data_IF_835445773041
#
_entry.id   IF_835445773041
#
_cell.length_a   1.000
_cell.length_b   1.000
_cell.length_c   1.000
_cell.angle_alpha   90.00
_cell.angle_beta   90.00
_cell.angle_gamma   90.00
#
_symmetry.space_group_name_H-M   'P 1'
#
loop_
_entity.id
_entity.type
_entity.pdbx_description
1 polymer ?
#
# COMPACT_ATOMS: atom_id res chain seq x y z
N UNK A 1 -24.62 6.77 2.73
CA UNK A 1 -23.55 5.90 1.96
C UNK A 1 -24.10 4.88 0.57
N UNK A 2 -24.61 3.89 1.41
CA UNK A 2 -25.06 2.98 -0.24
C UNK A 2 -25.87 3.69 -1.26
N UNK A 3 -27.14 4.73 -0.55
CA UNK A 3 -27.89 5.10 -0.98
C UNK A 3 -27.20 6.40 -2.44
N UNK A 4 -25.91 6.97 -2.05
CA UNK A 4 -24.99 7.86 -2.06
C UNK A 4 -24.28 7.42 -3.33
N UNK A 5 -23.73 6.27 -3.29
CA UNK A 5 -23.45 4.97 -4.40
C UNK A 5 -24.16 4.96 -5.60
N UNK A 6 -25.74 4.39 -4.86
CA UNK A 6 -26.57 4.15 -5.96
C UNK A 6 -26.99 5.31 -7.16
N UNK A 7 -26.91 6.29 -6.43
CA UNK A 7 -27.54 7.55 -7.35
C UNK A 7 -25.61 8.23 -7.96
N UNK A 8 -24.53 8.01 -7.35
CA UNK A 8 -23.34 8.29 -8.29
C UNK A 8 -22.31 6.79 -8.24
N UNK A 9 -22.54 6.11 -9.39
CA UNK A 9 -22.08 5.00 -9.97
C UNK A 9 -20.50 5.74 -10.49
N UNK A 10 -20.35 7.01 -10.52
CA UNK A 10 -19.32 7.41 -10.98
C UNK A 10 -18.17 7.13 -9.45
N UNK A 11 -18.63 7.31 -8.48
CA UNK A 11 -17.93 6.96 -7.45
C UNK A 11 -16.94 5.47 -7.24
N UNK A 12 -17.91 4.47 -8.13
CA UNK A 12 -16.85 3.30 -7.91
C UNK A 12 -16.04 3.26 -9.31
N UNK A 13 -15.59 4.03 -10.32
CA UNK A 13 -15.09 4.31 -10.92
C UNK A 13 -13.32 4.90 -10.40
N UNK A 14 -13.65 5.27 -9.53
CA UNK A 14 -12.00 5.23 -8.45
C UNK A 14 -11.43 3.88 -8.18
N UNK A 15 -12.15 3.74 -7.14
CA UNK A 15 -11.39 2.06 -6.42
C UNK A 15 -11.34 0.93 -7.95
N UNK A 16 -11.87 0.56 -8.98
CA UNK A 16 -11.97 0.35 -10.21
C UNK A 16 -10.52 1.14 -10.98
N UNK A 17 -10.40 2.42 -10.87
CA UNK A 17 -9.09 2.97 -11.79
C UNK A 17 -7.79 2.26 -11.26
N UNK A 18 -8.09 2.32 -9.49
CA UNK A 18 -7.06 2.29 -8.63
C UNK A 18 -6.69 0.33 -9.10
N UNK A 19 -7.52 -0.03 -9.24
CA UNK A 19 -7.36 -2.01 -9.44
C UNK A 19 -6.79 -2.16 -10.85
N UNK A 20 -7.60 -1.41 -11.63
CA UNK A 20 -6.39 -1.53 -12.94
C UNK A 20 -5.56 -0.50 -13.08
N UNK A 21 -5.01 0.26 -12.51
CA UNK A 21 -3.39 0.69 -12.42
C UNK A 21 -2.45 -0.38 -11.84
N UNK A 22 -2.90 -0.83 -10.47
CA UNK A 22 -2.24 -1.50 -9.57
C UNK A 22 -2.27 -3.43 -10.28
N UNK A 23 -2.94 -3.83 -11.23
CA UNK A 23 -3.05 -4.83 -12.30
C UNK A 23 -2.24 -4.69 -13.49
N UNK A 24 -2.47 -3.79 -14.12
CA UNK A 24 -1.69 -3.30 -14.45
C UNK A 24 -0.37 -1.98 -15.51
N UNK A 25 -0.30 -2.10 -14.10
CA UNK A 25 0.80 -1.12 -13.79
C UNK A 25 1.97 -2.00 -13.42
N UNK A 26 3.30 -0.98 -13.36
CA UNK A 26 4.35 -1.23 -12.78
C UNK A 26 4.78 -2.11 -11.71
N UNK A 27 6.05 -3.13 -11.32
CA UNK A 27 5.60 -3.75 -10.06
C UNK A 27 6.87 -2.68 -9.64
N UNK A 28 6.93 -2.92 -8.24
CA UNK A 28 7.95 -2.01 -7.38
C UNK A 28 8.57 -3.42 -6.48
N UNK A 29 9.63 -3.63 -6.62
CA UNK A 29 9.79 -4.57 -6.20
C UNK A 29 10.68 -4.32 -4.90
N UNK A 30 11.06 -5.21 -4.26
CA UNK A 30 11.97 -5.11 -2.96
C UNK A 30 12.39 -6.66 -2.84
N UNK A 31 12.12 -7.95 -4.08
CA UNK A 31 12.95 -9.03 -3.56
C UNK A 31 14.33 -9.36 -2.99
N UNK A 32 15.16 -8.49 -3.92
CA UNK A 32 16.19 -8.57 -3.54
C UNK A 32 16.81 -8.01 -2.20
N UNK A 33 16.06 -7.25 -1.60
CA UNK A 33 16.20 -7.01 -0.44
C UNK A 33 15.67 -7.67 0.69
N UNK A 34 14.75 -8.52 0.36
CA UNK A 34 13.76 -9.31 1.43
C UNK A 34 14.90 -10.39 1.47
N UNK A 35 15.19 -10.88 0.15
CA UNK A 35 15.97 -12.72 -0.10
C UNK A 35 17.44 -12.19 0.98
N UNK A 36 18.16 -11.51 0.51
CA UNK A 36 18.96 -11.32 1.05
C UNK A 36 19.34 -10.97 2.97
N UNK A 37 17.97 -10.35 3.31
CA UNK A 37 17.82 -10.04 4.64
C UNK A 37 17.63 -11.30 5.14
N UNK A 38 16.78 -12.20 4.34
CA UNK A 38 15.90 -13.42 4.77
C UNK A 38 17.44 -14.37 4.94
N UNK A 39 18.28 -14.44 3.91
CA UNK A 39 19.07 -15.10 3.84
C UNK A 39 20.10 -15.09 4.67
N UNK A 40 20.76 -14.06 4.98
CA UNK A 40 21.64 -13.69 6.33
C UNK A 40 20.90 -13.72 7.83
N UNK A 41 19.75 -13.77 7.93
CA UNK A 41 19.12 -14.05 9.21
C UNK A 41 19.27 -15.92 9.35
N UNK A 42 18.36 -16.64 8.48
CA UNK A 42 18.95 -17.64 8.57
C UNK A 42 20.31 -18.51 8.48
N UNK A 43 21.58 -17.58 8.05
CA UNK A 43 22.83 -18.29 8.02
C UNK A 43 23.01 -18.05 9.50
N UNK A 44 22.66 -16.87 10.16
CA UNK A 44 22.89 -16.75 11.74
C UNK A 44 22.43 -17.65 12.35
N UNK A 45 20.94 -18.11 12.44
CA UNK A 45 20.18 -19.15 13.04
C UNK A 45 20.74 -20.92 12.53
N UNK A 46 20.88 -20.95 11.66
CA UNK A 46 21.62 -22.36 11.42
C UNK A 46 22.76 -22.14 11.52
N UNK A 47 23.84 -21.44 12.02
CA UNK A 47 25.13 -21.72 12.66
C UNK A 47 24.88 -21.71 14.10
N UNK A 48 24.01 -21.45 14.76
CA UNK A 48 23.69 -21.69 16.17
C UNK A 48 22.61 -23.00 16.68
N UNK A 49 22.18 -23.71 16.22
CA UNK A 49 21.68 -24.81 15.91
C UNK A 49 21.60 -25.51 14.54
N UNK A 50 22.13 -26.56 14.35
CA UNK A 50 22.40 -27.74 13.04
C UNK A 50 21.11 -28.32 12.97
N UNK A 51 20.11 -28.42 14.14
CA UNK A 51 19.18 -29.20 13.98
C UNK A 51 17.56 -28.09 13.42
N UNK A 52 17.88 -27.09 13.55
CA UNK A 52 17.17 -25.79 13.50
C UNK A 52 16.95 -25.53 11.67
N UNK A 53 17.73 -26.34 10.69
CA UNK A 53 18.36 -26.45 9.47
C UNK A 53 17.27 -26.83 8.39
N UNK A 54 16.61 -28.43 9.14
CA UNK A 54 15.47 -28.72 8.28
C UNK A 54 14.09 -27.36 8.73
N UNK A 55 14.07 -27.46 9.88
CA UNK A 55 12.81 -26.74 9.89
C UNK A 55 12.95 -24.94 9.29
N UNK A 56 13.99 -24.75 8.94
CA UNK A 56 13.70 -23.48 8.22
C UNK A 56 14.03 -23.13 7.15
N UNK A 57 14.08 -24.56 6.55
CA UNK A 57 13.40 -24.56 5.05
C UNK A 57 12.51 -24.01 4.18
N UNK A 58 11.52 -24.53 4.68
CA UNK A 58 10.05 -24.50 4.25
C UNK A 58 9.73 -22.96 4.52
N UNK A 59 10.02 -21.90 5.84
CA UNK A 59 9.82 -20.99 6.04
C UNK A 59 10.75 -20.03 5.29
N UNK A 60 12.16 -20.62 4.81
CA UNK A 60 12.67 -19.40 3.74
C UNK A 60 12.29 -19.62 2.35
N UNK A 61 11.49 -20.92 2.23
CA UNK A 61 11.05 -20.89 0.78
C UNK A 61 9.58 -19.82 0.57
N UNK A 62 9.05 -19.82 1.72
CA UNK A 62 7.85 -19.44 1.96
C UNK A 62 8.03 -17.91 1.72
N UNK A 63 9.16 -17.18 2.56
CA UNK A 63 9.60 -15.79 3.08
C UNK A 63 9.96 -15.56 1.23
N UNK A 64 10.31 -16.24 0.59
CA UNK A 64 10.87 -15.80 -0.81
C UNK A 64 9.82 -16.02 -1.96
N UNK A 65 8.45 -16.61 -1.57
CA UNK A 65 7.53 -17.14 -2.78
C UNK A 65 6.62 -15.46 -2.19
N UNK A 66 6.93 -14.86 -0.94
CA UNK A 66 6.29 -13.57 -0.35
C UNK A 66 6.66 -12.72 -1.11
N UNK A 67 8.19 -12.25 -1.03
CA UNK A 67 9.34 -11.49 -1.61
C UNK A 67 9.13 -11.27 -2.92
N UNK A 68 8.93 -12.26 -3.97
CA UNK A 68 8.49 -12.51 -5.27
C UNK A 68 7.09 -11.61 -5.64
N UNK A 69 5.87 -12.19 -4.88
CA UNK A 69 4.69 -10.91 -5.11
C UNK A 69 4.71 -10.12 -4.10
N UNK A 70 5.53 -9.59 -3.76
CA UNK A 70 5.15 -8.17 -2.84
C UNK A 70 5.17 -6.87 -3.90
N UNK A 71 4.68 -6.08 -4.02
CA UNK A 71 4.58 -5.07 -4.70
C UNK A 71 4.28 -3.66 -3.65
N UNK A 72 5.33 -2.84 -3.90
CA UNK A 72 5.40 -1.45 -3.14
C UNK A 72 4.50 -0.68 -3.30
N UNK A 73 4.05 -0.30 -4.60
CA UNK A 73 3.07 0.30 -4.95
C UNK A 73 1.93 -0.16 -4.46
N UNK A 74 1.56 -1.53 -3.85
CA UNK A 74 0.15 -2.14 -3.53
C UNK A 74 0.27 -0.97 -2.14
N UNK A 75 0.63 -0.38 -1.40
CA UNK A 75 0.61 0.52 -0.20
C UNK A 75 -0.20 1.81 -0.95
N UNK A 76 -0.74 1.63 -1.86
CA UNK A 76 -1.82 2.61 -2.34
C UNK A 76 -3.06 2.42 -1.88
N UNK A 77 -2.96 1.16 -1.50
CA UNK A 77 -4.59 0.97 -0.86
C UNK A 77 -4.52 0.70 0.70
N UNK A 78 -3.25 1.03 0.81
CA UNK A 78 -3.52 0.73 2.71
C UNK A 78 -3.47 1.82 3.77
N UNK A 79 -4.43 1.51 4.87
CA UNK A 79 -4.56 2.48 5.86
C UNK A 79 -3.53 3.45 6.20
N UNK A 80 -4.51 5.10 6.69
CA UNK A 80 -5.37 5.04 7.30
C UNK A 80 -6.76 5.77 5.85
N UNK A 81 -6.14 6.13 5.08
CA UNK A 81 -7.14 6.53 4.60
C UNK A 81 -6.78 5.84 2.66
N UNK A 82 -6.99 4.58 2.63
CA UNK A 82 -6.32 3.99 1.18
C UNK A 82 -8.24 3.75 0.34
N UNK A 83 -7.71 3.65 -0.95
CA UNK A 83 -8.85 3.02 -1.79
C UNK A 83 -8.81 1.64 -1.50
N UNK A 84 -9.95 1.45 -0.96
CA UNK A 84 -10.68 -0.27 -0.86
C UNK A 84 -10.36 -0.99 -2.15
N UNK A 85 -9.81 -1.39 -2.31
CA UNK A 85 -9.15 -2.47 -3.22
C UNK A 85 -10.23 -4.02 -3.43
N UNK A 86 -11.03 -4.55 -4.25
CA UNK A 86 -11.71 -5.66 -4.33
C UNK A 86 -10.94 -7.04 -4.86
N UNK A 87 -9.47 -6.45 -5.06
CA UNK A 87 -8.81 -7.93 -5.52
C UNK A 87 -7.39 -8.12 -4.26
N UNK A 88 -8.18 -8.37 -3.39
CA UNK A 88 -7.50 -9.09 -2.31
C UNK A 88 -6.85 -10.62 -1.98
N UNK A 89 -7.33 -11.37 -2.94
CA UNK A 89 -6.69 -12.56 -3.28
C UNK A 89 -5.99 -12.86 -4.31
N UNK A 90 -5.60 -11.90 -5.21
CA UNK A 90 -4.67 -12.67 -6.54
C UNK A 90 -3.56 -11.24 -6.80
N UNK A 91 -2.28 -11.79 -6.41
CA UNK A 91 -1.34 -10.65 -7.09
C UNK A 91 -1.08 -11.92 -8.21
N UNK A 92 -1.77 -10.87 -9.08
CA UNK A 92 -1.59 -11.82 -10.79
C UNK A 92 -0.07 -12.34 -10.90
N UNK A 93 1.05 -13.08 -11.29
CA UNK A 93 2.41 -13.14 -11.41
C UNK A 93 2.27 -13.03 -12.64
N UNK A 94 0.55 -12.59 -13.91
CA UNK A 94 0.57 -12.30 -15.02
C UNK A 94 -0.18 -11.09 -15.30
N UNK A 95 -0.29 -10.47 -15.82
CA UNK A 95 -1.04 -9.51 -16.51
C UNK A 95 -1.63 -9.80 -17.64
N UNK A 96 -2.85 -9.75 -18.19
CA UNK A 96 -3.85 -9.88 -19.21
C UNK A 96 -2.95 -9.63 -20.82
N UNK A 97 -2.21 -8.83 -20.56
CA UNK A 97 -1.51 -7.84 -21.72
C UNK A 97 0.13 -8.34 -21.51
N UNK A 98 0.68 -9.54 -20.90
CA UNK A 98 1.88 -10.45 -20.79
C UNK A 98 2.72 -10.27 -19.74
N UNK A 99 3.80 -9.66 -20.17
CA UNK A 99 5.17 -9.57 -18.78
C UNK A 99 5.25 -8.31 -17.90
N UNK A 100 4.43 -8.10 -16.74
CA UNK A 100 4.20 -6.80 -16.12
C UNK A 100 5.98 -6.29 -16.16
N UNK A 101 6.42 -4.93 -16.07
CA UNK A 101 6.97 -4.23 -16.11
C UNK A 101 7.10 -4.16 -14.79
N UNK A 102 8.82 -4.70 -14.10
CA UNK A 102 9.09 -4.78 -12.59
C UNK A 102 10.08 -3.70 -12.39
N UNK A 103 10.33 -2.96 -11.60
CA UNK A 103 11.81 -1.90 -10.73
C UNK A 103 12.23 -2.85 -9.88
N UNK A 104 13.28 -3.06 -9.84
CA UNK A 104 13.72 -3.54 -8.55
C UNK A 104 14.24 -2.59 -8.02
N UNK A 105 14.06 -1.78 -6.31
CA UNK A 105 14.87 -1.39 -5.71
C UNK A 105 16.07 -2.52 -5.04
N UNK A 106 17.34 -1.96 -5.41
CA UNK A 106 18.39 -2.40 -4.69
C UNK A 106 18.85 -2.15 -3.74
N UNK A 107 18.00 -1.00 -2.98
CA UNK A 107 19.00 -0.43 -1.91
C UNK A 107 17.57 -0.06 -0.33
N UNK A 108 18.14 -0.20 0.40
CA UNK A 108 17.01 -0.22 1.35
C UNK A 108 16.97 1.78 1.59
N UNK A 109 18.07 1.91 1.70
CA UNK A 109 17.31 3.76 1.39
C UNK A 109 16.40 4.22 0.60
N UNK A 110 16.21 3.83 -1.25
CA UNK A 110 16.05 4.27 -1.90
C UNK A 110 14.48 3.24 -1.62
N UNK A 111 14.03 1.74 -1.09
CA UNK A 111 12.89 1.13 -0.39
C UNK A 111 11.73 2.18 0.11
N UNK A 112 13.08 2.65 1.56
CA UNK A 112 12.35 4.04 2.36
C UNK A 112 12.11 5.12 1.44
N UNK A 113 13.05 5.50 0.98
CA UNK A 113 12.04 6.93 0.36
C UNK A 113 10.91 6.62 -1.00
N UNK A 114 10.76 5.63 -1.35
CA UNK A 114 9.75 5.12 -2.09
C UNK A 114 8.47 4.97 -1.40
N UNK A 115 8.42 4.35 -0.32
CA UNK A 115 7.76 3.89 0.70
C UNK A 115 6.98 5.11 1.28
N UNK A 116 8.01 6.27 1.35
CA UNK A 116 7.45 7.63 1.56
C UNK A 116 6.65 7.94 0.74
N UNK A 117 7.18 8.34 -0.11
CA UNK A 117 6.32 8.84 -1.61
C UNK A 117 4.84 8.31 -1.75
N UNK A 118 4.40 7.08 -1.80
CA UNK A 118 3.76 6.27 -1.60
C UNK A 118 2.82 6.49 -0.99
N UNK A 119 3.26 6.30 0.18
CA UNK A 119 2.38 6.98 1.30
C UNK A 119 1.68 7.98 1.23
N UNK A 120 2.90 8.74 1.03
CA UNK A 120 2.17 10.63 0.64
C UNK A 120 1.02 10.49 -0.40
N UNK A 121 1.10 9.82 -1.21
CA UNK A 121 0.80 9.90 -2.72
C UNK A 121 -0.98 9.09 -2.11
N UNK A 122 -1.10 8.07 -1.41
CA UNK A 122 -1.67 7.04 -1.37
C UNK A 122 -2.99 8.11 -0.19
N UNK A 123 -2.23 8.91 0.34
CA UNK A 123 -3.09 9.81 1.65
C UNK A 123 -4.04 10.89 0.29
N UNK A 124 -2.78 11.49 0.05
CA UNK A 124 -3.65 12.12 -0.97
C UNK A 124 -4.37 12.10 -2.01
N UNK A 125 -4.29 10.71 -2.75
CA UNK A 125 -5.68 10.34 -3.61
C UNK A 125 -6.45 9.97 -2.62
N UNK A 126 -6.49 9.23 -1.41
CA UNK A 126 -7.83 8.71 -0.82
C UNK A 126 -8.37 9.91 -0.14
N UNK A 127 -7.72 11.01 0.64
CA UNK A 127 -8.12 12.08 0.72
C UNK A 127 -9.06 12.92 -0.19
N UNK A 128 -8.64 13.23 -1.82
CA UNK A 128 -9.88 13.37 -2.55
C UNK A 128 -10.95 12.25 -2.93
N UNK A 129 -10.86 11.36 -2.80
CA UNK A 129 -11.78 9.96 -2.84
C UNK A 129 -12.66 9.91 -2.01
N UNK A 130 -12.63 10.23 -0.64
CA UNK A 130 -13.20 10.59 0.36
C UNK A 130 -14.15 11.79 0.66
N UNK A 131 -13.38 12.71 0.19
CA UNK A 131 -14.20 14.14 -0.41
C UNK A 131 -15.25 13.89 -0.92
N UNK A 132 -15.24 13.39 -2.06
CA UNK A 132 -16.03 13.39 -3.45
C UNK A 132 -17.09 12.49 -2.92
N UNK A 133 -16.91 11.14 -2.10
CA UNK A 133 -17.84 10.73 -1.77
C UNK A 133 -19.07 10.99 -0.48
N UNK A 134 -18.06 12.07 0.35
CA UNK A 134 -18.66 12.92 1.10
C UNK A 134 -19.96 14.03 0.48
N UNK A 135 -19.32 14.31 -0.40
CA UNK A 135 -19.98 15.18 -1.05
C UNK A 135 -21.03 14.84 -1.45
N UNK A 136 -21.09 13.93 -2.24
CA UNK A 136 -22.07 12.82 -3.24
C UNK A 136 -23.05 12.39 -2.15
N UNK A 137 -22.93 11.89 -0.82
CA UNK A 137 -23.44 11.65 0.20
C UNK A 137 -24.27 12.65 0.92
N UNK A 138 -23.99 14.04 1.11
CA UNK A 138 -23.90 14.65 1.81
C UNK A 138 -25.26 15.94 0.75
N UNK A 139 -24.57 16.04 -0.02
CA UNK A 139 -25.19 17.44 -1.15
C UNK A 139 -25.88 16.79 -2.23
N UNK A 140 -25.58 15.33 -2.48
CA UNK A 140 -26.17 14.83 -3.66
C UNK A 140 -25.60 15.27 -5.12
N UNK A 141 -24.48 15.76 -4.82
CA UNK A 141 -23.85 16.14 -6.17
C UNK A 141 -22.83 16.43 -6.10
N UNK A 142 -21.80 15.81 -7.02
CA UNK A 142 -20.30 16.27 -6.83
C UNK A 142 -19.92 17.23 -7.57
N UNK A 143 -19.23 18.50 -6.98
CA UNK A 143 -18.67 19.71 -7.22
C UNK A 143 -17.01 19.37 -7.72
N UNK A 144 -16.66 19.21 -8.37
CA UNK A 144 -15.32 18.88 -8.27
C UNK A 144 -14.24 20.33 -8.32
N UNK A 145 -14.54 21.05 -8.67
CA UNK A 145 -14.00 22.05 -8.66
C UNK A 145 -13.32 22.74 -7.39
N UNK A 146 -14.29 22.43 -6.30
CA UNK A 146 -14.48 22.61 -5.15
C UNK A 146 -13.69 21.41 -3.96
N UNK A 147 -14.20 20.08 -5.01
CA UNK A 147 -13.32 18.85 -4.17
C UNK A 147 -11.35 19.49 -4.54
N UNK A 148 -11.52 19.32 -5.87
CA UNK A 148 -9.80 20.08 -5.96
C UNK A 148 -9.08 21.03 -5.74
N UNK A 149 -10.03 22.17 -5.12
CA UNK A 149 -9.41 23.42 -4.40
C UNK A 149 -9.19 22.79 -2.93
N UNK A 150 -10.33 22.40 -2.31
CA UNK A 150 -9.61 21.79 -0.85
C UNK A 150 -9.05 20.56 -0.61
N UNK A 151 -8.67 19.70 -1.57
CA UNK A 151 -7.70 18.57 -1.82
C UNK A 151 -6.47 18.62 -0.68
N UNK A 152 -5.69 19.57 -1.59
CA UNK A 152 -4.45 19.99 -0.85
C UNK A 152 -4.34 20.40 0.97
N UNK A 153 -5.33 21.19 1.28
CA UNK A 153 -5.37 21.64 2.43
C UNK A 153 -6.23 20.18 3.34
N UNK A 154 -6.68 19.38 2.56
CA UNK A 154 -7.49 18.32 3.29
C UNK A 154 -6.39 17.40 3.53
N UNK A 155 -5.89 17.17 2.58
CA UNK A 155 -4.71 16.19 2.26
C UNK A 155 -3.43 16.45 3.22
N UNK A 156 -3.05 17.54 4.24
CA UNK A 156 -2.36 18.09 4.66
C UNK A 156 -2.46 17.77 5.94
N UNK A 157 -4.06 17.93 6.28
CA UNK A 157 -4.86 18.06 7.71
C UNK A 157 -4.77 16.23 7.37
N UNK A 158 -4.87 15.54 6.78
CA UNK A 158 -4.75 13.87 7.33
C UNK A 158 -3.85 13.21 7.33
N UNK A 159 -2.36 14.28 6.90
CA UNK A 159 -1.04 13.84 7.26
C UNK A 159 -0.29 14.19 8.15
N UNK A 160 -0.86 15.58 8.46
CA UNK A 160 -0.86 15.63 10.34
C UNK A 160 -1.44 14.77 11.43
N UNK A 161 -2.59 14.69 11.16
CA UNK A 161 -3.48 13.65 12.21
C UNK A 161 -2.83 12.14 12.20
N UNK A 162 -2.55 11.71 11.11
CA UNK A 162 -1.47 10.72 10.72
C UNK A 162 -0.45 10.54 11.34
N UNK A 163 0.34 11.67 11.75
CA UNK A 163 1.97 11.97 12.26
C UNK A 163 1.43 12.06 13.69
N UNK A 164 0.43 12.75 13.83
CA UNK A 164 0.04 12.66 15.37
C UNK A 164 -0.38 11.57 16.41
N UNK A 165 -1.00 10.84 15.13
CA UNK A 165 -1.38 9.45 15.96
C UNK A 165 -0.56 8.75 16.25
N UNK A 166 0.91 8.64 15.32
CA UNK A 166 2.13 7.64 15.51
C UNK A 166 2.51 7.97 16.60
N UNK A 167 3.14 9.79 16.69
CA UNK A 167 3.74 10.26 17.81
C UNK A 167 3.00 9.78 19.66
N UNK A 168 1.83 9.65 19.66
CA UNK A 168 0.87 9.66 20.75
C UNK A 168 1.16 7.97 20.69
N UNK A 169 0.73 7.52 19.52
CA UNK A 169 1.02 5.51 20.15
C UNK A 169 2.97 5.80 20.78
N UNK A 170 3.54 6.44 20.30
CA UNK A 170 4.79 5.96 20.54
C UNK A 170 4.91 6.41 21.50
N UNK A 171 4.49 7.53 22.39
CA UNK A 171 4.35 7.86 23.63
C UNK A 171 3.84 6.94 24.66
N UNK A 172 2.62 6.51 24.08
CA UNK A 172 1.81 5.09 24.94
C UNK A 172 2.72 4.20 25.46
N UNK A 173 3.05 3.41 24.33
CA UNK A 173 4.33 2.41 24.45
C UNK A 173 5.35 1.45 25.07
N UNK A 174 5.85 3.84 25.13
CA UNK A 174 7.55 3.26 25.66
C UNK A 174 7.02 3.39 27.26
N UNK A 175 6.94 2.79 28.58
CA UNK A 175 6.65 2.15 29.85
C UNK A 175 8.11 3.23 30.04
N UNK A 176 7.38 4.08 30.69
CA UNK A 176 7.98 5.33 31.77
C UNK A 176 8.57 4.27 32.90
#
# INVERSE_FOLDING_TARGET
>A
GFDAIANHVILILFPIALDLFLWTGPRLKLTGLIKTTSDQLFKVYSLQDPGMAELIQPVQEAWTVIAEQFNLLALLRTYPVGITSLLVSQLPLSSPFGILASWEIGSFGGAFIAFILIAIAGIALGTFYFQAIAQAAIDGNISWGQALERWPRASLQMFYLAIMWFVLLIFITIPG
#
